data_IF_219723940903
#
_entry.id   IF_219723940903
#
_cell.length_a   1.000
_cell.length_b   1.000
_cell.length_c   1.000
_cell.angle_alpha   90.00
_cell.angle_beta   90.00
_cell.angle_gamma   90.00
#
_symmetry.space_group_name_H-M   'P 1'
#
loop_
_entity.id
_entity.type
_entity.pdbx_description
1 polymer ?
#
# COMPACT_ATOMS: atom_id res chain seq x y z
N UNK A 1 0.18 4.23 19.14
CA UNK A 1 0.37 5.53 17.91
C UNK A 1 -0.15 6.43 18.58
N UNK A 2 -1.41 6.56 18.86
CA UNK A 2 -2.53 8.18 18.92
C UNK A 2 -1.77 8.96 20.08
N UNK A 3 -1.70 8.41 20.75
CA UNK A 3 -0.92 9.56 22.00
C UNK A 3 -0.12 9.91 21.34
N UNK A 4 1.33 9.16 21.00
CA UNK A 4 2.69 9.46 20.26
C UNK A 4 2.13 10.92 19.16
N UNK A 5 1.48 10.50 18.24
CA UNK A 5 1.22 11.49 17.06
C UNK A 5 0.83 12.92 17.43
N UNK A 6 -0.09 12.83 18.53
CA UNK A 6 -0.62 14.10 19.06
C UNK A 6 0.13 14.96 20.12
N UNK A 7 1.13 13.93 20.86
CA UNK A 7 2.12 15.04 21.68
C UNK A 7 3.19 15.47 20.46
N UNK A 8 3.28 14.67 19.41
CA UNK A 8 4.44 14.88 18.72
C UNK A 8 4.02 15.72 17.54
N UNK A 9 2.88 16.04 17.46
CA UNK A 9 2.10 16.74 16.16
C UNK A 9 2.22 16.09 14.73
N UNK A 10 2.52 15.05 14.75
CA UNK A 10 2.37 13.63 13.60
C UNK A 10 1.84 14.90 12.19
N UNK A 11 2.95 14.99 11.45
CA UNK A 11 2.33 15.86 10.04
C UNK A 11 1.85 14.78 8.72
N UNK A 12 2.60 13.92 8.84
CA UNK A 12 2.23 12.71 7.91
C UNK A 12 3.12 11.02 9.23
N UNK A 13 2.30 10.18 8.34
CA UNK A 13 2.74 8.73 8.52
C UNK A 13 3.53 7.64 7.18
N UNK A 14 4.48 7.35 7.76
CA UNK A 14 4.76 6.43 6.95
C UNK A 14 4.47 5.07 6.84
N UNK A 15 3.72 4.45 5.95
CA UNK A 15 3.13 3.19 6.10
C UNK A 15 3.83 1.99 5.24
N UNK A 16 4.47 0.93 5.91
CA UNK A 16 5.32 0.15 5.34
C UNK A 16 5.67 -1.14 4.78
N UNK A 17 4.24 -0.84 4.11
CA UNK A 17 3.62 -2.10 3.05
C UNK A 17 3.16 -3.30 3.92
N UNK A 18 2.65 -4.14 3.18
CA UNK A 18 2.05 -5.50 3.75
C UNK A 18 1.05 -4.59 4.19
N UNK A 19 -0.29 -4.11 3.59
CA UNK A 19 -1.08 -3.05 4.13
C UNK A 19 -2.44 -3.88 4.74
N UNK A 20 -2.41 -5.02 3.52
CA UNK A 20 -3.81 -5.92 3.47
C UNK A 20 -3.43 -7.30 3.61
N UNK A 21 -3.48 -7.85 4.50
CA UNK A 21 -3.10 -9.58 4.82
C UNK A 21 -4.30 -10.14 4.33
N UNK A 22 -4.58 -11.40 4.06
CA UNK A 22 -3.48 -11.89 3.31
C UNK A 22 -2.85 -11.85 1.75
N UNK A 23 -3.73 -11.37 1.16
CA UNK A 23 -3.82 -11.20 -0.25
C UNK A 23 -4.49 -9.62 -0.68
N UNK A 24 -4.08 -8.38 -0.37
CA UNK A 24 -4.32 -7.03 -0.74
C UNK A 24 -6.17 -7.54 -0.75
N UNK A 25 -6.66 -6.24 -1.66
CA UNK A 25 -7.83 -6.02 -1.57
C UNK A 25 -8.14 -5.89 -2.96
N UNK A 26 -9.46 -6.14 -3.58
CA UNK A 26 -9.78 -6.65 -5.06
C UNK A 26 -10.45 -5.20 -5.74
N UNK A 27 -10.44 -4.11 -5.09
CA UNK A 27 -11.23 -2.67 -4.87
C UNK A 27 -11.50 -1.95 -4.17
N UNK A 28 -11.33 -0.44 -4.53
CA UNK A 28 -11.51 0.57 -3.64
C UNK A 28 -12.71 0.58 -2.96
N UNK A 29 -13.68 0.01 -3.18
CA UNK A 29 -14.42 -0.33 -2.21
C UNK A 29 -14.53 -1.19 -1.32
N UNK A 30 -13.96 -2.03 -1.04
CA UNK A 30 -13.65 -3.14 -0.71
C UNK A 30 -14.02 -2.89 1.07
N UNK A 31 -14.45 -3.48 1.87
CA UNK A 31 -15.03 -3.79 3.21
C UNK A 31 -13.84 -3.39 4.09
N UNK A 32 -12.38 -4.02 3.63
CA UNK A 32 -11.24 -4.00 4.12
C UNK A 32 -11.09 -2.95 4.48
N UNK A 33 -11.11 -1.88 3.50
CA UNK A 33 -10.69 -0.50 3.71
C UNK A 33 -10.86 0.28 5.14
N UNK A 34 -12.33 -0.04 5.11
CA UNK A 34 -13.01 0.62 6.65
C UNK A 34 -12.55 -0.20 7.74
N UNK A 35 -12.27 -1.79 7.75
CA UNK A 35 -12.24 -2.22 8.76
C UNK A 35 -10.63 -2.46 9.27
N UNK A 36 -9.62 -2.25 8.49
CA UNK A 36 -8.15 -2.43 8.80
C UNK A 36 -7.52 -0.91 8.43
N UNK A 37 -8.12 0.04 7.78
CA UNK A 37 -7.74 1.32 7.64
C UNK A 37 -8.10 2.92 8.22
N UNK A 38 -9.52 2.56 7.97
CA UNK A 38 -10.47 3.72 8.03
C UNK A 38 -11.05 3.82 9.10
N UNK A 39 -11.27 3.19 9.68
CA UNK A 39 -12.18 2.93 11.02
C UNK A 39 -11.06 2.40 12.16
N UNK A 40 -10.55 1.58 11.62
CA UNK A 40 -8.93 1.38 12.64
C UNK A 40 -8.56 2.56 13.22
N UNK A 41 -8.18 3.77 12.55
CA UNK A 41 -7.38 4.86 12.95
C UNK A 41 -8.06 6.19 12.98
N UNK A 42 -9.20 6.41 14.04
CA UNK A 42 -10.39 6.94 13.86
C UNK A 42 -9.79 8.57 14.35
N UNK A 43 -8.76 8.41 15.26
CA UNK A 43 -8.20 10.00 15.77
C UNK A 43 -8.19 11.11 15.02
N UNK A 44 -8.27 12.35 15.35
CA UNK A 44 -7.60 13.17 14.49
C UNK A 44 -6.21 13.53 14.36
N UNK A 45 -6.01 12.87 15.59
CA UNK A 45 -4.14 12.93 15.13
C UNK A 45 -3.78 12.25 14.12
N UNK A 46 -4.33 11.38 13.37
CA UNK A 46 -4.79 10.07 12.54
C UNK A 46 -5.17 10.51 11.09
N UNK A 47 -5.88 11.70 11.21
CA UNK A 47 -6.33 12.13 9.82
C UNK A 47 -5.27 13.29 9.03
N UNK A 48 -4.09 12.83 8.77
CA UNK A 48 -3.44 13.13 8.39
C UNK A 48 -2.96 12.22 7.00
N UNK A 49 -1.68 12.70 6.35
CA UNK A 49 -1.34 11.78 4.97
C UNK A 49 -0.52 10.18 5.30
N UNK A 50 -0.93 9.60 4.70
CA UNK A 50 -0.46 8.14 4.94
C UNK A 50 0.30 7.66 3.71
N UNK A 51 1.83 7.68 4.33
CA UNK A 51 2.80 7.86 2.51
C UNK A 51 2.81 6.00 2.77
N UNK A 52 2.16 5.09 2.62
CA UNK A 52 2.26 3.87 1.92
C UNK A 52 3.05 3.24 0.64
N UNK A 53 3.78 2.13 0.80
CA UNK A 53 4.16 1.51 -0.05
C UNK A 53 3.38 -0.11 0.15
N UNK A 54 3.80 -0.71 -1.35
CA UNK A 54 3.46 -2.17 -1.23
C UNK A 54 4.39 -3.24 -1.48
N UNK A 55 3.44 -3.98 -0.72
CA UNK A 55 4.30 -5.47 -0.05
C UNK A 55 3.85 -6.69 -0.56
N UNK A 56 4.52 -7.64 -0.27
CA UNK A 56 4.36 -9.18 -1.13
C UNK A 56 2.76 -9.24 -0.84
N UNK A 57 2.66 -9.70 0.77
CA UNK A 57 0.72 -9.48 0.84
C UNK A 57 -0.07 -8.33 -0.26
N UNK A 58 0.08 -7.59 -0.64
CA UNK A 58 -0.72 -6.62 -0.91
C UNK A 58 -0.45 -6.39 -2.94
N UNK A 59 0.51 -7.77 -2.96
CA UNK A 59 0.45 -8.72 -4.54
C UNK A 59 -0.06 -9.59 -4.31
N UNK A 60 -0.16 -10.02 -3.34
CA UNK A 60 -1.63 -11.45 -3.67
C UNK A 60 -0.48 -12.38 -2.72
N UNK A 61 0.00 -11.95 -1.91
CA UNK A 61 0.87 -13.03 -0.85
C UNK A 61 1.52 -14.50 -0.96
N UNK A 62 2.02 -15.59 -0.40
CA UNK A 62 2.32 -17.08 -0.60
C UNK A 62 1.67 -17.53 -1.60
N UNK A 63 -0.11 -16.87 -1.80
CA UNK A 63 -0.29 -17.38 -2.95
C UNK A 63 -0.35 -16.53 -3.83
N UNK A 64 0.24 -15.76 -4.87
CA UNK A 64 0.17 -15.50 -5.77
C UNK A 64 -0.91 -16.04 -6.64
N UNK A 65 -1.40 -17.11 -6.35
CA UNK A 65 -2.95 -17.49 -6.82
C UNK A 65 -4.38 -17.23 -6.87
N UNK A 66 -4.46 -15.97 -5.84
CA UNK A 66 -5.79 -15.74 -6.05
C UNK A 66 -6.07 -14.00 -7.04
N UNK A 67 -5.05 -13.21 -7.73
CA UNK A 67 -5.13 -12.22 -8.39
C UNK A 67 -4.32 -12.70 -9.50
N UNK A 68 -3.46 -13.31 -9.33
CA UNK A 68 -1.78 -13.57 -10.59
C UNK A 68 -2.50 -14.91 -11.66
N UNK A 69 -2.68 -15.80 -10.73
CA UNK A 69 -2.95 -17.28 -11.25
C UNK A 69 -4.35 -17.77 -11.80
N UNK A 70 -4.51 -18.34 -12.96
CA UNK A 70 -5.77 -19.55 -13.54
C UNK A 70 -6.26 -20.56 -12.41
N UNK A 71 -5.57 -20.57 -11.04
CA UNK A 71 -5.83 -21.44 -10.52
C UNK A 71 -7.17 -21.54 -9.17
N UNK A 72 -7.41 -20.44 -9.02
CA UNK A 72 -8.66 -20.17 -8.53
C UNK A 72 -10.50 -20.62 -8.80
N UNK A 73 -10.80 -21.11 -8.00
CA UNK A 73 -12.51 -21.12 -8.69
C UNK A 73 -12.58 -20.20 -9.64
N UNK A 74 -13.14 -21.02 -11.22
CA UNK A 74 -13.37 -20.21 -12.37
C UNK A 74 -14.57 -19.17 -12.09
N UNK A 75 -14.79 -18.55 -11.22
CA UNK A 75 -16.08 -17.18 -10.16
C UNK A 75 -14.76 -16.50 -9.65
N UNK A 76 -13.46 -16.20 -9.50
CA UNK A 76 -13.21 -15.64 -8.45
C UNK A 76 -12.98 -14.46 -9.57
N UNK A 77 -13.73 -13.06 -9.06
CA UNK A 77 -14.07 -11.36 -9.83
C UNK A 77 -12.50 -11.10 -9.64
N UNK A 78 -11.07 -11.42 -9.07
CA UNK A 78 -9.73 -11.20 -9.01
C UNK A 78 -8.95 -11.70 -10.35
N UNK A 79 -9.74 -12.60 -10.78
CA UNK A 79 -8.57 -13.53 -11.71
C UNK A 79 -8.36 -12.92 -12.83
N UNK A 80 -6.88 -12.62 -13.04
CA UNK A 80 -5.87 -11.46 -13.97
C UNK A 80 -6.00 -9.99 -13.43
N UNK A 81 -6.30 -9.71 -12.12
CA UNK A 81 -6.38 -8.53 -11.80
C UNK A 81 -5.29 -8.03 -10.42
N UNK A 82 -4.29 -7.28 -10.68
CA UNK A 82 -3.53 -7.51 -9.68
C UNK A 82 -4.52 -6.85 -8.20
N UNK A 83 -4.05 -7.47 -7.22
CA UNK A 83 -4.45 -7.35 -5.75
C UNK A 83 -3.67 -5.77 -5.21
N UNK A 84 -2.91 -5.33 -5.49
CA UNK A 84 -2.18 -4.29 -5.97
C UNK A 84 -2.75 -2.53 -6.28
N UNK A 85 -3.18 -3.33 -7.61
CA UNK A 85 -4.24 -2.34 -8.30
C UNK A 85 -5.17 -1.60 -7.68
N UNK A 86 -6.63 -2.08 -6.50
CA UNK A 86 -7.07 -1.38 -6.01
C UNK A 86 -6.34 -0.62 -4.92
N UNK A 87 -5.55 -0.71 -4.05
CA UNK A 87 -4.67 0.17 -3.55
C UNK A 87 -3.83 1.09 -3.59
N UNK A 88 -3.63 1.09 -4.60
CA UNK A 88 -3.42 2.32 -6.32
C UNK A 88 -3.94 3.07 -6.59
N UNK A 89 -5.02 2.84 -6.95
CA UNK A 89 -6.04 3.82 -7.45
C UNK A 89 -6.74 4.45 -5.93
N UNK A 90 -7.10 3.50 -4.95
CA UNK A 90 -7.46 4.26 -3.78
C UNK A 90 -6.99 5.55 -3.52
N UNK A 91 -5.75 5.91 -4.00
CA UNK A 91 -5.22 7.18 -4.24
C UNK A 91 -5.56 7.74 -5.36
N UNK A 92 -6.63 8.55 -5.20
CA UNK A 92 -7.55 9.24 -6.48
C UNK A 92 -6.78 10.39 -6.46
N UNK A 93 -5.59 11.14 -6.18
CA UNK A 93 -5.12 12.61 -5.96
C UNK A 93 -3.56 12.01 -6.23
N UNK A 94 -3.12 11.39 -7.15
CA UNK A 94 -1.64 11.12 -7.73
C UNK A 94 -0.59 12.16 -7.95
N UNK A 95 -1.56 13.51 -8.23
CA UNK A 95 -0.71 14.60 -8.26
C UNK A 95 -0.49 15.46 -6.94
N UNK A 96 -1.39 15.07 -6.01
CA UNK A 96 -1.15 15.74 -4.93
C UNK A 96 -0.23 16.59 -4.37
N UNK A 97 0.01 18.26 -3.84
CA UNK A 97 1.22 18.40 -3.61
C UNK A 97 0.95 18.82 -2.08
N UNK A 98 2.22 18.61 -1.01
CA UNK A 98 1.80 19.24 0.04
C UNK A 98 2.27 20.67 0.54
N UNK A 99 1.75 21.50 1.56
CA UNK A 99 0.48 21.15 2.29
C UNK A 99 -1.03 21.04 1.92
N UNK A 100 -1.21 20.95 0.56
CA UNK A 100 -2.61 21.10 0.19
C UNK A 100 -3.13 20.07 1.03
N UNK A 101 -4.94 20.17 1.42
CA UNK A 101 -5.51 18.99 1.65
C UNK A 101 -5.65 18.18 0.94
N UNK A 102 -6.18 16.62 1.15
CA UNK A 102 -5.80 15.66 0.08
C UNK A 102 -7.36 15.00 0.45
N UNK A 103 -8.19 14.56 0.06
CA UNK A 103 -9.59 13.77 0.03
C UNK A 103 -9.10 12.77 0.43
N UNK A 104 -8.65 11.88 0.42
CA UNK A 104 -8.40 10.34 1.25
C UNK A 104 -6.51 10.76 1.97
N UNK A 105 -6.68 10.17 3.09
CA UNK A 105 -5.24 10.25 3.80
C UNK A 105 -4.57 8.88 3.51
N UNK A 106 -4.80 8.52 2.11
CA UNK A 106 -4.04 7.34 1.44
C UNK A 106 -3.52 8.00 0.78
N UNK A 107 -1.69 7.89 0.93
CA UNK A 107 -0.93 8.58 -0.50
C UNK A 107 -0.19 7.07 -0.78
N UNK A 108 -0.63 7.03 -2.04
CA UNK A 108 0.61 5.91 -3.29
C UNK A 108 0.58 6.44 -4.39
N UNK A 109 1.54 7.87 -4.94
CA UNK A 109 1.54 8.21 -5.74
C UNK A 109 2.70 7.82 -6.91
N UNK A 110 2.65 6.15 -6.73
CA UNK A 110 3.36 5.19 -8.00
C UNK A 110 2.40 5.43 -9.08
N UNK A 111 2.36 5.09 -10.57
CA UNK A 111 1.65 5.44 -11.54
C UNK A 111 2.26 3.98 -12.47
N UNK A 112 0.99 3.37 -12.88
CA UNK A 112 1.32 2.15 -13.80
C UNK A 112 2.05 1.25 -13.27
N UNK A 113 3.65 1.19 -13.64
CA UNK A 113 4.32 -0.01 -13.87
C UNK A 113 5.49 0.49 -12.75
N UNK A 114 5.51 1.93 -12.44
CA UNK A 114 6.78 2.17 -11.44
C UNK A 114 6.49 1.35 -10.07
N UNK A 115 7.87 1.37 -9.79
CA UNK A 115 8.49 0.52 -8.85
C UNK A 115 9.29 1.49 -7.68
N UNK A 116 8.47 3.00 -7.71
CA UNK A 116 9.02 3.79 -6.64
C UNK A 116 8.56 4.82 -6.80
N UNK A 117 8.16 5.78 -5.38
CA UNK A 117 8.12 7.38 -5.79
C UNK A 117 8.97 7.79 -4.65
N UNK A 118 8.90 9.40 -5.29
CA UNK A 118 9.08 10.34 -3.98
C UNK A 118 8.57 11.48 -3.51
N UNK A 119 8.98 12.04 -2.26
CA UNK A 119 7.68 12.79 -1.93
C UNK A 119 8.53 13.71 -1.10
N UNK A 120 8.34 15.14 -1.50
CA UNK A 120 8.79 16.02 -0.56
C UNK A 120 7.51 16.75 0.20
N UNK A 121 8.29 17.38 1.79
CA UNK A 121 7.52 17.87 2.46
C UNK A 121 8.16 19.01 3.01
N UNK A 122 7.74 20.12 2.54
CA UNK A 122 8.44 21.59 2.86
C UNK A 122 7.58 22.03 4.15
N UNK A 123 8.34 22.79 5.02
CA UNK A 123 7.88 22.87 6.72
C UNK A 123 8.46 24.82 6.74
N UNK A 124 7.89 25.58 5.82
CA UNK A 124 8.39 26.60 5.72
C UNK A 124 8.73 27.63 6.99
N UNK A 125 7.65 27.11 8.39
CA UNK A 125 8.13 27.87 9.66
C UNK A 125 9.27 27.49 10.09
N UNK A 126 9.53 26.09 9.75
CA UNK A 126 11.01 25.56 10.11
C UNK A 126 12.27 25.33 9.72
N UNK A 127 11.92 25.95 8.11
CA UNK A 127 13.13 26.34 7.16
C UNK A 127 13.29 24.85 6.86
N UNK A 128 12.82 23.85 7.02
CA UNK A 128 12.97 22.42 6.89
C UNK A 128 12.17 22.00 5.42
N UNK A 129 12.87 20.74 4.69
CA UNK A 129 12.30 19.91 3.93
C UNK A 129 13.22 18.58 3.64
N UNK A 130 11.58 17.92 4.30
CA UNK A 130 12.00 16.00 4.13
C UNK A 130 11.58 15.77 2.79
N UNK A 131 12.54 14.87 2.17
CA UNK A 131 12.58 14.13 1.13
C UNK A 131 12.27 12.63 0.93
N UNK A 132 11.02 11.96 0.79
CA UNK A 132 10.91 10.50 1.12
C UNK A 132 11.11 10.40 -0.55
N UNK A 133 11.67 8.94 -0.14
CA UNK A 133 12.38 8.09 -1.21
C UNK A 133 11.63 6.50 -0.92
N UNK A 134 10.79 5.88 -1.49
CA UNK A 134 10.28 4.57 -1.56
C UNK A 134 10.92 3.96 -2.41
N UNK A 135 10.83 2.99 -2.48
CA UNK A 135 11.21 1.48 -3.53
C UNK A 135 10.50 0.67 -2.96
N UNK A 136 9.90 0.01 -4.39
CA UNK A 136 9.19 -0.90 -3.92
C UNK A 136 9.71 -2.54 -4.51
N UNK A 137 10.19 -3.70 -4.05
CA UNK A 137 11.22 -4.37 -4.12
C UNK A 137 10.60 -6.05 -4.41
N UNK A 138 8.78 -5.39 -3.57
CA UNK A 138 8.10 -6.91 -3.91
C UNK A 138 7.22 -6.96 -4.96
N UNK A 139 7.08 -6.00 -6.30
CA UNK A 139 6.83 -6.21 -7.19
C UNK A 139 7.76 -6.91 -8.54
N UNK A 140 8.85 -6.71 -8.36
CA UNK A 140 10.22 -7.49 -8.85
C UNK A 140 9.92 -8.99 -8.68
N UNK A 141 9.25 -9.55 -7.16
CA UNK A 141 9.11 -11.13 -6.73
C UNK A 141 7.58 -10.79 -7.71
N UNK A 142 6.85 -10.47 -7.65
CA UNK A 142 5.13 -10.50 -8.58
C UNK A 142 5.30 -10.76 -10.04
N UNK A 143 6.06 -10.07 -10.44
CA UNK A 143 6.57 -10.01 -12.33
C UNK A 143 7.62 -10.75 -12.40
N UNK A 144 8.59 -11.52 -11.86
CA UNK A 144 9.51 -11.95 -12.29
C UNK A 144 9.01 -13.54 -11.65
N UNK A 145 8.07 -14.40 -12.64
CA UNK A 145 7.62 -15.63 -12.64
C UNK A 145 7.66 -16.39 -11.00
N UNK A 146 6.27 -16.61 -10.82
CA UNK A 146 6.00 -17.25 -9.84
C UNK A 146 6.83 -18.98 -9.72
N UNK A 147 7.77 -18.91 -10.28
CA UNK A 147 8.40 -20.06 -10.54
C UNK A 147 9.87 -20.64 -9.92
N UNK A 148 10.81 -19.97 -9.38
CA UNK A 148 11.85 -20.19 -8.58
C UNK A 148 12.15 -19.80 -7.59
N UNK A 149 12.13 -20.23 -6.21
CA UNK A 149 12.53 -19.71 -4.73
C UNK A 149 11.65 -18.71 -4.00
N UNK A 150 10.66 -19.52 -3.23
CA UNK A 150 11.19 -19.48 -1.98
C UNK A 150 10.20 -20.39 -0.98
N UNK A 151 9.61 -21.80 -1.76
CA UNK A 151 9.36 -22.59 -1.05
C UNK A 151 10.07 -23.74 -1.24
N UNK A 152 10.62 -24.01 -0.01
CA UNK A 152 11.56 -24.91 0.32
C UNK A 152 10.33 -26.31 0.68
N UNK A 153 9.94 -26.68 -0.39
CA UNK A 153 9.45 -28.26 -0.28
C UNK A 153 10.66 -28.50 0.41
N UNK A 154 10.25 -29.43 1.57
CA UNK A 154 11.22 -30.55 1.92
C UNK A 154 11.05 -31.68 1.27
N UNK A 155 11.77 -32.07 0.15
CA UNK A 155 11.28 -33.07 -0.23
C UNK A 155 11.26 -34.70 0.74
N UNK A 156 10.08 -34.95 1.23
CA UNK A 156 9.73 -36.57 1.86
C UNK A 156 9.33 -36.22 3.38
N UNK A 157 8.12 -35.20 3.76
CA UNK A 157 7.16 -35.16 4.73
C UNK A 157 5.89 -35.01 4.28
#
# INVERSE_FOLDING_TARGET
MTNLARERKASFVVNTADNFYMAGVDSTTNEQWSMMFEDLYPDESLQIPWLSSLGNHDYGGHECDYCLWNGGSDYDPRRGKPCSQAMIDYDTEHGWQWPSPKKVRWVLPMKGNDRWYMKSFKFPKANVTVDVFVIDTNKAHAVRKAQEAMCFRIPGL
#
